data_IF_668005135044
#
_entry.id   IF_668005135044
#
_cell.length_a   1.000
_cell.length_b   1.000
_cell.length_c   1.000
_cell.angle_alpha   90.00
_cell.angle_beta   90.00
_cell.angle_gamma   90.00
#
_symmetry.space_group_name_H-M   'P 1'
#
loop_
_entity.id
_entity.type
_entity.pdbx_description
1 polymer ?
#
# COMPACT_ATOMS: atom_id res chain seq x y z
N UNK A 1 -21.59 30.35 -11.09
CA UNK A 1 -20.32 29.90 -10.21
C UNK A 1 -19.99 28.53 -10.86
N UNK A 2 -19.15 28.40 -11.83
CA UNK A 2 -18.32 26.95 -12.07
C UNK A 2 -17.60 26.42 -10.80
N UNK A 3 -18.43 25.33 -10.27
CA UNK A 3 -17.74 24.44 -10.08
C UNK A 3 -16.55 23.81 -10.30
N UNK A 4 -15.25 24.43 -10.25
CA UNK A 4 -13.88 23.69 -10.84
C UNK A 4 -14.16 22.29 -10.17
N UNK A 5 -14.13 21.02 -11.13
CA UNK A 5 -14.27 19.85 -10.75
C UNK A 5 -12.53 19.77 -10.29
N UNK A 6 -12.01 19.70 -9.59
CA UNK A 6 -10.60 19.00 -9.27
C UNK A 6 -10.69 17.64 -9.90
N UNK A 7 -9.97 17.34 -10.44
CA UNK A 7 -10.04 15.65 -10.49
C UNK A 7 -9.49 14.61 -9.94
N UNK A 8 -10.95 13.32 -9.79
CA UNK A 8 -10.56 12.96 -8.27
C UNK A 8 -9.27 12.49 -8.24
N UNK A 9 -8.08 12.36 -8.84
CA UNK A 9 -6.47 12.22 -8.67
C UNK A 9 -5.70 12.86 -8.60
N UNK A 10 -5.89 14.01 -7.89
CA UNK A 10 -5.36 15.33 -7.47
C UNK A 10 -4.25 14.62 -6.52
N UNK A 11 -3.95 13.29 -6.63
CA UNK A 11 -2.56 12.85 -5.72
C UNK A 11 -1.44 14.17 -6.36
N UNK A 12 -0.73 14.95 -5.58
CA UNK A 12 -0.16 16.02 -5.80
C UNK A 12 1.15 15.03 -7.03
N UNK A 13 1.03 15.80 -8.63
CA UNK A 13 1.88 15.46 -9.58
C UNK A 13 2.75 13.64 -9.26
N UNK A 14 2.33 12.55 -8.78
CA UNK A 14 3.34 11.59 -8.72
C UNK A 14 4.38 11.27 -9.51
N UNK A 15 5.28 12.24 -9.88
CA UNK A 15 5.68 11.44 -10.99
C UNK A 15 6.64 10.41 -11.03
N UNK A 16 6.71 8.77 -11.43
CA UNK A 16 6.87 7.94 -11.59
C UNK A 16 8.30 7.25 -12.17
N UNK A 17 8.41 8.33 -12.97
CA UNK A 17 9.79 8.44 -13.55
C UNK A 17 10.71 9.13 -12.63
N UNK A 18 10.71 9.94 -12.20
CA UNK A 18 11.37 10.73 -10.94
C UNK A 18 11.54 10.06 -9.88
N UNK A 19 10.47 9.11 -9.64
CA UNK A 19 10.62 8.16 -7.92
C UNK A 19 11.07 7.13 -8.66
N UNK A 20 10.79 6.28 -9.76
CA UNK A 20 11.58 4.68 -9.80
C UNK A 20 13.05 4.89 -9.28
N UNK A 21 13.97 6.09 -9.71
CA UNK A 21 15.08 5.58 -9.67
C UNK A 21 15.32 5.39 -7.97
N UNK A 22 15.03 6.07 -6.95
CA UNK A 22 15.35 6.40 -5.98
C UNK A 22 14.56 4.83 -5.36
N UNK A 23 13.53 4.60 -5.20
CA UNK A 23 12.89 3.37 -5.53
C UNK A 23 13.99 2.23 -5.40
N UNK A 24 14.35 2.23 -6.89
CA UNK A 24 15.27 1.09 -6.91
C UNK A 24 16.94 1.22 -6.37
N UNK A 25 17.33 2.29 -5.51
CA UNK A 25 18.22 2.56 -5.15
C UNK A 25 18.02 1.99 -3.41
N UNK A 26 16.48 2.44 -3.17
CA UNK A 26 16.71 2.08 -1.87
C UNK A 26 16.46 0.12 -2.01
N UNK A 27 15.75 -0.13 -2.95
CA UNK A 27 15.84 -1.62 -2.76
C UNK A 27 17.25 -2.49 -3.14
N UNK A 28 17.90 -1.64 -4.01
CA UNK A 28 19.53 -2.14 -3.97
C UNK A 28 19.88 -2.18 -2.53
N UNK A 29 19.96 -1.16 -2.18
CA UNK A 29 20.61 -0.88 -0.65
C UNK A 29 20.02 -1.88 0.40
N UNK A 30 18.75 -2.61 0.10
CA UNK A 30 18.39 -3.25 1.17
C UNK A 30 18.55 -4.71 0.77
N UNK A 31 18.87 -5.35 -0.55
CA UNK A 31 19.32 -6.17 -0.90
C UNK A 31 20.84 -6.42 -0.95
N UNK A 32 21.53 -5.61 -0.86
CA UNK A 32 22.76 -5.64 -1.24
C UNK A 32 23.74 -5.13 0.09
N UNK A 33 23.09 -4.52 0.88
CA UNK A 33 23.68 -4.59 2.63
C UNK A 33 22.47 -4.53 3.59
N UNK A 34 21.12 -3.88 3.49
CA UNK A 34 20.58 -3.95 5.01
C UNK A 34 20.53 -5.62 5.42
N UNK A 35 19.91 -6.47 4.23
CA UNK A 35 19.28 -7.72 4.46
C UNK A 35 20.14 -8.42 5.32
N UNK A 36 22.15 -8.48 5.35
CA UNK A 36 22.79 -8.84 6.34
C UNK A 36 22.73 -8.35 7.76
N UNK A 37 22.10 -7.15 8.09
CA UNK A 37 22.63 -6.51 9.71
C UNK A 37 21.54 -6.99 10.51
N UNK A 38 21.94 -6.99 11.37
CA UNK A 38 21.22 -7.81 12.80
C UNK A 38 20.18 -7.22 13.10
N UNK A 39 19.85 -5.67 12.94
CA UNK A 39 18.63 -5.06 13.12
C UNK A 39 17.82 -5.93 12.35
N UNK A 40 17.85 -5.58 11.00
CA UNK A 40 16.89 -6.08 9.65
C UNK A 40 16.66 -7.68 10.18
N UNK A 41 17.45 -8.44 10.09
CA UNK A 41 17.30 -10.19 10.70
C UNK A 41 16.09 -10.16 11.56
N UNK A 42 16.80 -9.32 13.35
CA UNK A 42 15.75 -9.68 14.30
C UNK A 42 14.54 -8.80 13.73
N UNK A 43 14.03 -7.69 13.38
CA UNK A 43 12.68 -7.39 12.30
C UNK A 43 12.06 -8.40 11.56
N UNK A 44 13.03 -8.66 10.71
CA UNK A 44 12.05 -10.00 9.71
C UNK A 44 12.06 -11.09 10.40
N UNK A 45 12.41 -11.97 11.43
CA UNK A 45 12.19 -12.83 12.27
C UNK A 45 11.40 -12.37 13.24
N UNK A 46 10.77 -11.26 13.76
CA UNK A 46 9.73 -10.88 14.58
C UNK A 46 8.45 -10.76 14.02
N UNK A 47 8.92 -10.54 12.12
CA UNK A 47 7.41 -10.60 11.88
C UNK A 47 7.22 -11.40 10.88
N UNK A 48 8.17 -12.81 11.19
CA UNK A 48 8.18 -14.26 10.77
C UNK A 48 7.83 -13.92 8.78
N UNK A 49 9.18 -13.00 8.30
CA UNK A 49 8.88 -13.17 7.36
C UNK A 49 10.68 -13.67 7.02
N UNK A 50 10.90 -14.47 5.38
CA UNK A 50 12.48 -14.67 5.08
C UNK A 50 12.75 -13.21 4.48
N UNK A 51 13.90 -13.13 4.20
CA UNK A 51 14.28 -11.90 3.29
C UNK A 51 15.17 -13.32 2.56
N UNK A 52 15.31 -12.20 1.15
CA UNK A 52 16.02 -12.36 0.16
C UNK A 52 17.29 -13.43 0.46
N UNK A 53 18.43 -13.43 0.72
CA UNK A 53 19.11 -14.13 1.40
C UNK A 53 18.99 -15.56 1.57
N UNK A 54 17.82 -15.89 2.31
CA UNK A 54 16.90 -16.87 3.07
C UNK A 54 16.13 -18.02 2.02
N UNK A 55 15.85 -17.51 1.21
CA UNK A 55 15.11 -17.50 0.02
C UNK A 55 15.84 -19.00 -0.69
N UNK A 56 16.76 -20.03 0.05
CA UNK A 56 17.01 -20.50 -1.06
C UNK A 56 18.01 -21.83 0.17
N UNK A 57 18.06 -21.86 1.33
CA UNK A 57 18.27 -22.41 1.98
C UNK A 57 17.50 -23.16 2.99
N UNK A 58 17.04 -24.52 3.22
CA UNK A 58 16.36 -25.45 3.69
C UNK A 58 15.73 -24.61 5.42
N UNK A 59 14.45 -25.00 5.60
CA UNK A 59 13.66 -23.79 6.56
C UNK A 59 14.43 -24.05 7.53
N UNK A 60 15.01 -22.53 8.23
CA UNK A 60 15.71 -22.84 9.39
C UNK A 60 14.79 -23.24 10.41
N UNK A 61 14.95 -23.75 11.20
CA UNK A 61 14.21 -24.48 12.18
C UNK A 61 13.83 -22.82 13.16
N UNK A 62 12.51 -22.71 13.08
CA UNK A 62 11.94 -21.83 14.16
C UNK A 62 12.15 -21.82 15.60
N UNK A 63 12.69 -20.62 16.22
CA UNK A 63 12.15 -20.34 17.47
C UNK A 63 11.22 -20.11 17.58
N UNK A 64 10.13 -21.04 18.00
CA UNK A 64 8.55 -19.74 18.70
C UNK A 64 8.92 -19.36 19.41
N UNK A 65 8.39 -17.87 19.40
CA UNK A 65 7.90 -17.05 19.82
C UNK A 65 7.56 -15.73 19.58
N UNK A 66 6.78 -15.46 18.23
CA UNK A 66 6.07 -14.08 18.48
C UNK A 66 6.42 -12.85 19.03
N UNK A 67 6.94 -11.95 18.40
CA UNK A 67 6.72 -10.49 18.76
C UNK A 67 5.79 -9.85 17.85
N UNK A 68 5.22 -8.59 18.78
CA UNK A 68 3.78 -8.19 17.60
C UNK A 68 4.39 -7.43 16.42
N UNK A 69 4.24 -7.58 15.30
CA UNK A 69 4.06 -7.61 13.87
C UNK A 69 3.25 -5.78 13.57
N UNK A 70 4.29 -5.30 12.78
CA UNK A 70 3.69 -3.81 12.44
C UNK A 70 3.53 -2.36 13.63
N UNK A 71 4.74 -2.40 13.81
CA UNK A 71 5.11 -0.98 14.49
C UNK A 71 6.09 -0.79 14.48
N UNK A 72 7.38 -1.39 13.25
CA UNK A 72 8.66 -1.06 13.04
C UNK A 72 8.55 0.16 11.46
N UNK A 73 7.74 1.05 11.32
CA UNK A 73 8.17 1.97 10.59
C UNK A 73 8.37 2.90 11.28
N UNK A 74 9.07 3.26 12.11
CA UNK A 74 9.68 4.73 12.54
C UNK A 74 10.75 5.05 11.54
N UNK A 75 10.87 6.12 11.35
CA UNK A 75 12.26 6.89 10.34
C UNK A 75 13.09 6.35 10.46
N UNK A 76 13.94 5.62 11.96
CA UNK A 76 15.10 5.56 12.12
C UNK A 76 15.41 3.77 11.71
N UNK A 77 13.93 2.90 11.46
CA UNK A 77 14.18 1.85 11.18
C UNK A 77 13.86 1.97 9.42
N UNK A 78 13.03 2.53 8.77
CA UNK A 78 13.27 2.50 7.59
C UNK A 78 14.36 3.34 6.80
N UNK A 79 14.91 4.24 7.26
CA UNK A 79 16.57 4.62 7.18
C UNK A 79 17.60 3.36 7.44
N UNK A 80 17.39 2.38 8.58
CA UNK A 80 18.71 1.04 8.62
C UNK A 80 17.95 0.04 7.46
N UNK A 81 16.61 -0.01 6.73
CA UNK A 81 16.54 -0.74 5.66
C UNK A 81 16.55 -0.77 4.88
N UNK A 82 16.62 0.85 4.11
CA UNK A 82 16.63 1.29 2.69
C UNK A 82 17.22 2.48 2.72
N UNK A 83 18.73 2.84 3.58
CA UNK A 83 19.17 3.82 3.18
C UNK A 83 18.06 5.45 3.38
N UNK A 84 19.61 6.37 2.98
CA UNK A 84 19.54 7.81 3.13
C UNK A 84 18.00 8.31 2.39
N UNK A 85 18.02 7.69 1.00
CA UNK A 85 16.74 7.99 -0.13
C UNK A 85 15.74 7.10 0.41
N UNK A 86 15.03 6.23 1.26
CA UNK A 86 14.21 5.88 2.27
C UNK A 86 12.88 6.65 1.99
N UNK A 87 12.57 7.94 1.91
CA UNK A 87 12.04 8.83 2.27
C UNK A 87 11.38 9.14 0.80
N UNK A 88 12.36 9.61 -0.39
CA UNK A 88 11.89 9.73 -1.96
C UNK A 88 11.42 8.60 -2.30
N UNK A 89 12.08 7.14 -2.06
CA UNK A 89 12.01 6.13 -2.61
C UNK A 89 10.80 5.07 -2.03
N UNK A 90 10.65 5.06 -0.57
CA UNK A 90 9.73 4.13 0.05
C UNK A 90 8.79 4.99 0.50
N UNK A 91 9.20 6.24 0.88
CA UNK A 91 7.79 6.86 1.50
C UNK A 91 6.38 7.17 0.85
N UNK A 92 6.61 7.37 -0.20
CA UNK A 92 4.98 7.17 -1.31
C UNK A 92 4.35 5.84 -1.33
N UNK A 93 5.22 4.76 -1.13
CA UNK A 93 4.53 3.21 -0.87
C UNK A 93 4.35 3.22 0.55
N UNK A 94 5.01 3.61 1.48
CA UNK A 94 4.53 3.85 3.05
C UNK A 94 3.50 4.54 3.54
N UNK A 95 3.74 5.80 2.96
CA UNK A 95 2.09 6.81 3.26
C UNK A 95 0.93 5.62 2.71
N UNK A 96 1.21 5.34 1.41
CA UNK A 96 -0.01 4.62 1.12
C UNK A 96 -0.18 3.12 1.46
N UNK A 97 0.48 2.39 2.24
CA UNK A 97 0.11 1.41 2.64
C UNK A 97 -0.19 1.71 4.33
N UNK A 98 0.07 2.91 4.99
CA UNK A 98 -0.56 3.19 6.15
C UNK A 98 -2.22 3.89 5.90
N UNK A 99 -2.35 4.57 4.27
CA UNK A 99 -3.78 5.00 4.43
C UNK A 99 -4.33 3.41 4.23
N UNK A 100 -4.14 2.81 3.29
CA UNK A 100 -4.55 1.34 2.90
C UNK A 100 -5.08 0.58 4.41
N UNK A 101 -4.56 0.65 5.35
CA UNK A 101 -4.25 -0.09 6.67
C UNK A 101 -5.39 0.17 7.60
N UNK A 102 -5.44 1.90 7.54
CA UNK A 102 -6.72 2.64 8.47
C UNK A 102 -7.93 2.38 7.53
N UNK A 103 -8.09 2.29 6.25
CA UNK A 103 -9.30 1.98 5.70
C UNK A 103 -9.63 0.34 5.97
N UNK A 104 -8.74 -0.41 6.07
CA UNK A 104 -9.16 -1.74 6.23
C UNK A 104 -9.47 -1.82 7.66
N UNK A 105 -8.57 -1.69 8.66
CA UNK A 105 -9.39 -1.55 10.44
C UNK A 105 -10.34 -0.60 10.29
N UNK A 106 -10.92 0.22 10.08
CA UNK A 106 -12.67 0.53 9.73
C UNK A 106 -13.17 0.06 8.99
N UNK A 107 -12.97 -0.72 8.21
CA UNK A 107 -13.88 -1.68 7.41
C UNK A 107 -14.30 -2.66 7.46
N UNK A 108 -13.27 -3.45 8.44
CA UNK A 108 -13.40 -4.82 7.98
C UNK A 108 -13.01 -4.98 10.03
N UNK A 109 -13.32 -6.58 10.42
CA UNK A 109 -12.77 -6.95 11.32
C UNK A 109 -11.15 -7.63 11.07
N UNK A 110 -11.04 -7.18 12.36
CA UNK A 110 -9.27 -7.63 12.56
C UNK A 110 -8.62 -8.56 12.17
N UNK A 111 -10.06 -10.15 12.36
CA UNK A 111 -9.05 -11.21 11.39
C UNK A 111 -8.73 -11.12 9.44
N UNK A 112 -9.96 -10.75 9.13
CA UNK A 112 -9.85 -9.89 7.78
C UNK A 112 -8.94 -9.21 7.52
N UNK A 113 -8.33 -8.34 8.36
CA UNK A 113 -7.23 -7.14 7.60
C UNK A 113 -6.18 -8.05 7.74
N UNK A 114 -6.12 -8.60 8.86
CA UNK A 114 -4.54 -9.81 9.17
C UNK A 114 -4.72 -10.73 8.36
N UNK A 115 -5.66 -11.61 7.50
CA UNK A 115 -5.89 -12.26 6.45
C UNK A 115 -4.94 -11.64 4.64
N UNK A 116 -5.33 -10.05 4.90
CA UNK A 116 -4.80 -9.35 3.85
C UNK A 116 -3.21 -9.34 3.53
N UNK A 117 -2.87 -9.45 4.85
CA UNK A 117 -1.40 -9.12 5.14
C UNK A 117 -0.35 -10.71 5.26
N UNK A 118 -0.69 -12.00 5.59
CA UNK A 118 -0.35 -12.99 5.31
C UNK A 118 -0.28 -13.36 3.94
N UNK A 119 1.34 -13.65 4.18
CA UNK A 119 2.46 -14.01 2.75
C UNK A 119 2.35 -15.50 2.27
N UNK A 120 2.67 -15.61 0.91
CA UNK A 120 2.82 -17.18 0.70
C UNK A 120 3.89 -18.02 1.61
N UNK A 121 4.13 -19.34 1.15
CA UNK A 121 5.31 -20.24 1.89
C UNK A 121 5.21 -20.12 3.41
N UNK A 122 3.93 -20.36 4.26
CA UNK A 122 3.71 -20.05 5.79
C UNK A 122 3.89 -18.68 6.29
N UNK A 123 4.56 -17.88 5.50
CA UNK A 123 5.00 -16.62 6.24
C UNK A 123 3.63 -16.07 6.24
N UNK A 124 3.27 -16.13 7.47
CA UNK A 124 2.02 -15.63 8.43
C UNK A 124 2.71 -14.25 9.21
N UNK A 125 1.45 -13.05 8.96
CA UNK A 125 1.60 -12.06 9.95
C UNK A 125 1.29 -12.29 11.19
N UNK A 126 2.08 -13.12 12.41
CA UNK A 126 1.56 -13.16 13.55
C UNK A 126 0.56 -12.59 14.55
N UNK A 127 1.15 -11.71 14.52
CA UNK A 127 0.22 -10.51 15.11
C UNK A 127 0.02 -8.96 14.55
N UNK A 128 -0.51 -8.51 13.49
CA UNK A 128 -0.93 -7.10 13.25
C UNK A 128 -0.82 -6.36 14.73
N UNK A 129 -0.05 -4.82 14.51
CA UNK A 129 -0.27 -3.93 15.75
C UNK A 129 -0.79 -3.23 14.81
N UNK A 130 -1.47 -1.89 16.09
CA UNK A 130 -1.90 -0.75 15.23
C UNK A 130 -1.04 0.36 14.80
N UNK A 131 -0.97 0.59 13.75
CA UNK A 131 -0.54 2.53 13.62
C UNK A 131 -0.08 2.84 14.56
N UNK A 132 1.17 3.17 15.17
CA UNK A 132 2.18 4.28 15.83
C UNK A 132 2.06 5.69 15.49
N UNK A 133 1.73 6.74 16.08
CA UNK A 133 1.78 8.18 15.90
C UNK A 133 1.19 8.46 14.46
N UNK A 134 -0.42 7.99 14.47
CA UNK A 134 -1.00 8.33 13.65
C UNK A 134 -0.96 9.78 13.91
N UNK A 135 -1.90 10.68 13.27
CA UNK A 135 -1.99 11.73 13.21
C UNK A 135 -3.41 12.13 12.83
N UNK A 136 -3.81 13.31 13.65
CA UNK A 136 -5.65 13.54 13.26
C UNK A 136 -5.69 13.96 11.90
N UNK A 137 -4.64 14.69 11.24
CA UNK A 137 -4.50 15.17 9.56
C UNK A 137 -4.50 13.53 8.95
N UNK A 138 -3.63 12.26 9.29
CA UNK A 138 -3.73 11.36 8.51
C UNK A 138 -4.75 10.58 8.48
N UNK A 139 -5.76 10.60 9.85
CA UNK A 139 -7.36 10.01 10.02
C UNK A 139 -7.76 10.99 8.60
N UNK A 140 -7.78 12.17 8.96
CA UNK A 140 -8.83 12.82 7.59
C UNK A 140 -8.23 12.85 6.65
N UNK A 141 -7.39 12.58 5.88
CA UNK A 141 -6.94 12.24 4.71
C UNK A 141 -7.12 10.94 4.45
N UNK A 142 -6.55 10.03 4.80
CA UNK A 142 -7.20 8.53 4.91
C UNK A 142 -8.88 8.60 4.74
N UNK A 143 -9.33 9.13 5.59
CA UNK A 143 -11.01 9.43 5.51
C UNK A 143 -11.42 9.77 4.15
N UNK A 144 -11.41 11.07 3.85
CA UNK A 144 -11.93 12.13 2.79
C UNK A 144 -11.41 10.94 1.65
N UNK A 145 -9.89 10.57 1.13
CA UNK A 145 -9.85 9.74 0.43
C UNK A 145 -10.93 8.41 -0.03
N UNK A 146 -11.13 8.13 0.99
CA UNK A 146 -11.86 7.06 0.92
C UNK A 146 -13.64 7.01 0.47
N UNK A 147 -14.22 8.61 1.11
CA UNK A 147 -15.07 8.61 1.16
C UNK A 147 -15.37 9.37 -0.58
N UNK A 148 -14.20 9.68 -1.51
CA UNK A 148 -14.70 10.52 -2.70
C UNK A 148 -14.70 8.78 -3.47
N UNK A 149 -13.39 7.59 -3.36
CA UNK A 149 -13.48 6.27 -3.47
C UNK A 149 -14.72 5.46 -3.45
N UNK A 150 -15.84 5.97 -2.47
CA UNK A 150 -17.05 5.18 -2.44
C UNK A 150 -18.20 6.05 -2.88
N UNK A 151 -18.02 7.13 -3.52
CA UNK A 151 -18.91 7.95 -4.25
C UNK A 151 -18.71 7.73 -5.67
N UNK A 152 -17.78 7.61 -5.95
CA UNK A 152 -17.28 7.16 -7.08
C UNK A 152 -17.90 5.61 -7.86
N UNK A 153 -17.70 4.50 -6.73
CA UNK A 153 -18.57 3.41 -6.99
C UNK A 153 -20.17 3.97 -7.31
N UNK A 154 -20.58 4.78 -6.09
CA UNK A 154 -21.98 5.02 -6.56
C UNK A 154 -22.54 5.69 -7.63
N UNK A 155 -21.94 6.78 -8.58
CA UNK A 155 -21.72 6.99 -9.79
C UNK A 155 -21.52 6.41 -10.91
N UNK A 156 -20.60 4.96 -10.96
CA UNK A 156 -20.19 4.31 -11.86
C UNK A 156 -21.05 2.94 -12.04
N UNK A 157 -21.73 2.75 -10.79
CA UNK A 157 -22.81 1.74 -10.56
C UNK A 157 -24.42 1.83 -9.89
N UNK A 158 -24.98 2.24 -10.46
CA UNK A 158 -26.60 2.32 -10.16
C UNK A 158 -27.48 3.40 -10.52
N UNK A 159 -28.44 3.95 -10.28
CA UNK A 159 -29.58 4.89 -10.58
C UNK A 159 -28.88 6.52 -11.01
N UNK A 160 -27.80 6.84 -10.58
CA UNK A 160 -26.92 7.84 -10.36
C UNK A 160 -25.77 8.13 -11.49
N UNK A 161 -25.82 6.98 -12.61
CA UNK A 161 -24.68 6.85 -13.46
C UNK A 161 -25.29 8.39 -14.28
N UNK A 162 -24.39 8.67 -15.32
CA UNK A 162 -24.84 9.60 -16.22
C UNK A 162 -25.63 9.13 -17.40
N UNK A 163 -26.48 9.22 -17.94
CA UNK A 163 -26.92 9.21 -19.20
C UNK A 163 -26.36 9.53 -20.30
N UNK A 164 -25.81 7.97 -20.50
CA UNK A 164 -25.26 8.18 -22.08
C UNK A 164 -23.83 7.43 -22.41
N UNK A 165 -23.87 6.03 -21.98
CA UNK A 165 -22.92 5.27 -22.61
C UNK A 165 -23.96 4.08 -23.54
N UNK A 166 -25.03 4.20 -23.60
CA UNK A 166 -25.98 2.84 -23.79
C UNK A 166 -26.54 3.04 -25.03
N UNK A 167 -26.76 4.52 -25.85
CA UNK A 167 -27.82 4.86 -26.90
C UNK A 167 -27.36 5.07 -28.12
N UNK A 168 -26.16 4.80 -28.25
CA UNK A 168 -25.36 4.94 -29.90
C UNK A 168 -26.44 3.80 -30.83
N UNK A 169 -27.11 4.00 -31.26
CA UNK A 169 -27.78 3.11 -31.91
C UNK A 169 -27.07 3.68 -33.11
N UNK A 170 -26.56 2.70 -33.85
CA UNK A 170 -25.78 2.62 -35.18
C UNK A 170 -26.71 2.74 -36.03
N UNK A 171 -26.29 3.71 -36.69
CA UNK A 171 -27.29 4.58 -37.90
C UNK A 171 -26.85 4.11 -38.89
N UNK A 172 -27.04 3.03 -39.19
CA UNK A 172 -26.65 2.37 -40.73
C UNK A 172 -26.99 2.89 -41.85
N UNK A 173 -26.42 4.10 -42.51
CA UNK A 173 -26.43 4.66 -43.92
C UNK A 173 -26.82 3.64 -45.09
N UNK A 174 -28.10 3.32 -45.40
CA UNK A 174 -29.04 2.67 -46.67
C UNK A 174 -28.17 4.07 -47.42
N UNK A 175 -27.09 2.88 -48.48
CA UNK A 175 -27.11 3.52 -49.67
C UNK A 175 -28.50 3.58 -50.75
N UNK A 176 -28.93 4.57 -51.40
CA UNK A 176 -30.04 4.94 -52.20
C UNK A 176 -29.33 4.43 -53.67
N UNK A 177 -30.13 3.56 -54.36
CA UNK A 177 -30.07 3.10 -55.51
C UNK A 177 -29.38 4.16 -56.75
#
# INVERSE_FOLDING_TARGET
MSMQFQSPFQESQFDIFEWYPQFQSCLRYFIDHAQYSAPVQTVAACVNILLPFQKGTSPPVTPTRSGPVTGFDSPAVLHGFFGDDWLQGIGPVHESERRNYLFAAKSDNWLKVKSQYDMADGQTVPFLRPLQNVTEEEIQAAESNWSEWLAMQDWMLGPRAPPDVGDRRVRVKKEQD
#
